data_IF_877975879967
#
_entry.id   IF_877975879967
#
_cell.length_a   1.000
_cell.length_b   1.000
_cell.length_c   1.000
_cell.angle_alpha   90.00
_cell.angle_beta   90.00
_cell.angle_gamma   90.00
#
_symmetry.space_group_name_H-M   'P 1'
#
loop_
_entity.id
_entity.type
_entity.pdbx_description
1 polymer ?
#
# COMPACT_ATOMS: atom_id res chain seq x y z
N UNK A 1 -36.12 -56.46 -19.81
CA UNK A 1 -35.46 -55.39 -20.88
C UNK A 1 -35.47 -53.92 -20.12
N UNK A 2 -34.51 -53.55 -19.66
CA UNK A 2 -34.67 -51.97 -18.57
C UNK A 2 -33.45 -51.51 -19.28
N UNK A 3 -33.92 -50.35 -19.67
CA UNK A 3 -32.71 -49.12 -19.99
C UNK A 3 -32.20 -48.14 -18.79
N UNK A 4 -31.46 -48.23 -18.54
CA UNK A 4 -31.22 -47.00 -17.34
C UNK A 4 -30.23 -46.45 -17.97
N UNK A 5 -30.63 -44.83 -18.07
CA UNK A 5 -29.80 -43.98 -18.73
C UNK A 5 -29.04 -42.84 -17.88
N UNK A 6 -27.84 -43.23 -17.32
CA UNK A 6 -27.06 -42.03 -17.07
C UNK A 6 -26.28 -40.65 -17.86
N UNK A 7 -26.94 -39.30 -17.44
CA UNK A 7 -26.30 -38.74 -18.17
C UNK A 7 -24.91 -38.30 -17.88
N UNK A 8 -23.61 -38.38 -18.75
CA UNK A 8 -22.56 -38.02 -18.42
C UNK A 8 -22.52 -36.47 -17.88
N UNK A 9 -21.98 -36.29 -16.58
CA UNK A 9 -21.63 -35.01 -16.02
C UNK A 9 -20.88 -34.34 -17.14
N UNK A 10 -21.30 -33.15 -17.03
CA UNK A 10 -20.54 -32.09 -18.14
C UNK A 10 -19.69 -31.38 -17.00
N UNK A 11 -18.64 -32.03 -16.91
CA UNK A 11 -17.70 -30.99 -16.31
C UNK A 11 -17.77 -29.75 -16.40
N UNK A 12 -18.06 -28.62 -15.96
CA UNK A 12 -18.16 -27.46 -15.63
C UNK A 12 -17.02 -26.97 -15.33
N UNK A 13 -16.21 -26.25 -16.65
CA UNK A 13 -14.82 -25.75 -16.85
C UNK A 13 -15.17 -24.73 -15.74
N UNK A 14 -14.54 -24.66 -14.32
CA UNK A 14 -14.64 -23.46 -13.40
C UNK A 14 -13.75 -22.52 -13.86
N UNK A 15 -14.04 -21.73 -14.74
CA UNK A 15 -13.70 -20.28 -14.70
C UNK A 15 -12.86 -20.08 -13.71
N UNK A 16 -11.72 -19.79 -13.56
CA UNK A 16 -10.39 -19.00 -12.60
C UNK A 16 -11.41 -17.56 -12.50
N UNK A 17 -12.10 -17.12 -11.91
CA UNK A 17 -12.51 -16.19 -11.57
C UNK A 17 -10.99 -15.18 -11.11
N UNK A 18 -10.37 -14.30 -12.13
CA UNK A 18 -9.61 -13.97 -11.77
C UNK A 18 -10.17 -12.68 -10.84
N UNK A 19 -10.67 -12.70 -9.81
CA UNK A 19 -11.36 -11.50 -8.79
C UNK A 19 -9.85 -10.50 -8.85
N UNK A 20 -9.78 -9.76 -9.43
CA UNK A 20 -8.91 -8.45 -8.93
C UNK A 20 -9.11 -8.75 -7.69
N UNK A 21 -8.06 -8.99 -6.60
CA UNK A 21 -8.08 -8.44 -4.99
C UNK A 21 -7.79 -7.18 -5.17
N UNK A 22 -8.78 -6.18 -4.44
CA UNK A 22 -9.35 -4.99 -4.08
C UNK A 22 -8.31 -4.47 -2.81
N UNK A 23 -7.32 -4.00 -3.09
CA UNK A 23 -6.49 -3.96 -1.63
C UNK A 23 -6.04 -2.85 -1.21
N UNK A 24 -6.25 -2.27 -0.38
CA UNK A 24 -6.69 -1.18 0.25
C UNK A 24 -5.66 -0.43 1.37
N UNK A 25 -5.07 0.67 1.18
CA UNK A 25 -4.61 1.42 2.15
C UNK A 25 -5.15 2.47 3.09
N UNK A 26 -5.33 1.84 4.46
CA UNK A 26 -6.35 2.98 4.58
C UNK A 26 -5.80 4.23 5.71
N UNK A 27 -5.87 5.47 5.78
CA UNK A 27 -5.83 6.58 6.65
C UNK A 27 -6.94 7.07 7.45
N UNK A 28 -7.07 7.84 8.26
CA UNK A 28 -8.21 8.34 9.07
C UNK A 28 -8.42 9.72 8.50
N UNK A 29 -7.81 10.31 7.61
CA UNK A 29 -7.82 11.70 6.96
C UNK A 29 -7.71 11.42 5.52
N UNK A 30 -8.17 12.94 4.56
CA UNK A 30 -7.91 12.73 3.27
C UNK A 30 -6.28 12.01 2.64
N UNK A 31 -6.16 11.47 1.59
CA UNK A 31 -4.55 10.93 1.13
C UNK A 31 -4.46 11.61 0.14
N UNK A 32 -3.42 12.69 0.45
CA UNK A 32 -2.68 14.05 -0.03
C UNK A 32 -2.01 13.80 -1.65
N UNK A 33 -0.86 12.39 -1.06
CA UNK A 33 0.03 12.46 -2.17
C UNK A 33 0.49 11.06 -1.75
N UNK A 34 0.88 10.16 -2.96
CA UNK A 34 1.44 9.05 -2.94
C UNK A 34 2.69 8.78 -3.45
N UNK A 35 3.28 7.87 -3.37
CA UNK A 35 4.69 7.46 -4.04
C UNK A 35 5.16 6.20 -4.42
N UNK A 36 5.40 5.36 -4.86
CA UNK A 36 6.04 4.02 -5.26
C UNK A 36 8.10 3.88 -4.69
N UNK A 37 8.25 3.03 -4.32
CA UNK A 37 9.82 3.00 -3.94
C UNK A 37 9.85 2.35 -5.05
N UNK A 38 11.42 2.91 -5.50
CA UNK A 38 12.04 2.87 -6.61
C UNK A 38 12.46 1.42 -6.79
N UNK A 39 12.33 0.04 -5.99
CA UNK A 39 11.99 -1.40 -6.46
C UNK A 39 10.61 -1.58 -6.72
N UNK A 40 9.26 -1.04 -6.17
CA UNK A 40 7.93 -1.36 -6.78
C UNK A 40 7.47 -2.14 -5.42
N UNK A 41 8.45 -2.59 -4.65
CA UNK A 41 7.78 -3.51 -3.53
C UNK A 41 6.99 -2.49 -2.47
N UNK A 42 7.27 -1.14 -2.24
CA UNK A 42 6.63 -0.64 -1.39
C UNK A 42 6.02 0.26 -1.69
N UNK A 43 4.68 0.99 -0.99
CA UNK A 43 4.42 2.39 -1.22
C UNK A 43 4.29 3.46 -0.16
N UNK A 44 4.39 4.62 -0.39
CA UNK A 44 4.05 5.79 0.64
C UNK A 44 3.00 6.38 0.69
N UNK A 45 2.13 6.39 1.19
CA UNK A 45 0.98 7.33 1.15
C UNK A 45 1.27 8.88 2.37
N UNK A 46 0.73 9.89 2.29
CA UNK A 46 0.39 10.93 2.89
C UNK A 46 -0.64 11.62 3.03
N UNK A 47 -1.04 12.03 4.29
CA UNK A 47 -2.54 12.21 4.85
C UNK A 47 -2.74 13.21 5.75
N UNK A 48 -3.91 14.26 5.74
CA UNK A 48 -4.60 15.12 6.24
C UNK A 48 -4.43 14.63 7.62
N UNK A 49 -4.68 13.78 8.27
CA UNK A 49 -3.93 12.15 9.33
C UNK A 49 -3.30 12.69 9.91
N UNK A 50 -2.72 13.71 9.69
CA UNK A 50 -0.79 14.11 10.27
C UNK A 50 0.02 12.94 9.87
N UNK A 51 -0.37 11.87 9.31
CA UNK A 51 0.20 10.99 9.19
C UNK A 51 0.70 10.43 7.72
N UNK A 52 2.98 9.79 7.52
CA UNK A 52 2.89 9.51 6.44
C UNK A 52 3.29 7.83 6.96
N UNK A 53 2.92 7.05 5.63
CA UNK A 53 2.72 5.60 6.09
C UNK A 53 3.68 4.83 4.84
N UNK A 54 4.27 3.99 5.00
CA UNK A 54 4.98 3.11 4.18
C UNK A 54 3.97 1.77 4.27
N UNK A 55 3.62 1.03 2.93
CA UNK A 55 2.91 -0.01 2.72
C UNK A 55 3.70 -1.15 1.96
N UNK A 56 4.17 -2.81 2.84
CA UNK A 56 4.43 -3.22 2.24
C UNK A 56 3.68 -3.94 0.93
N UNK A 57 4.22 -4.33 -0.48
CA UNK A 57 2.99 -4.38 -1.52
C UNK A 57 3.92 -6.23 -1.98
N UNK A 58 4.63 -6.57 -1.57
CA UNK A 58 5.38 -7.71 -2.06
C UNK A 58 4.13 -9.15 -1.45
N UNK A 59 3.47 -8.52 -0.75
CA UNK A 59 2.40 -10.07 -0.74
C UNK A 59 1.94 -9.44 -1.90
N UNK A 60 1.15 -10.55 -2.69
CA UNK A 60 -0.18 -10.59 -3.52
C UNK A 60 -1.68 -10.24 -3.23
N UNK A 61 -1.80 -10.92 -1.87
CA UNK A 61 -2.70 -11.27 -1.29
C UNK A 61 -3.13 -10.15 -0.41
N UNK A 62 -2.18 -9.67 0.58
CA UNK A 62 -2.38 -8.61 1.54
C UNK A 62 -1.34 -7.35 1.07
N UNK A 63 -2.19 -6.22 1.68
CA UNK A 63 -0.77 -5.22 2.07
C UNK A 63 -1.17 -4.89 3.58
N UNK A 64 0.54 -4.54 3.88
CA UNK A 64 1.26 -4.45 5.26
C UNK A 64 1.46 -2.70 5.70
N UNK A 65 0.92 -2.39 6.67
CA UNK A 65 1.63 -1.00 6.96
C UNK A 65 3.23 -1.21 7.84
N UNK A 66 3.86 -1.00 7.47
CA UNK A 66 5.08 -1.81 7.89
C UNK A 66 5.61 -0.41 8.80
N UNK A 67 5.79 0.95 8.30
CA UNK A 67 6.25 1.92 8.68
C UNK A 67 5.44 3.39 9.04
N UNK A 68 5.44 4.12 9.92
CA UNK A 68 4.52 5.38 10.10
C UNK A 68 5.43 6.38 10.41
N UNK A 69 5.28 7.51 10.10
CA UNK A 69 5.90 9.02 9.94
C UNK A 69 4.65 9.81 10.72
N UNK A 70 5.23 10.66 11.89
CA UNK A 70 4.02 11.74 12.37
C UNK A 70 4.65 13.08 12.14
N UNK A 71 3.97 13.69 11.76
CA UNK A 71 4.07 15.17 12.10
C UNK A 71 2.74 16.01 12.68
N UNK A 72 3.05 17.53 13.09
CA UNK A 72 2.01 18.29 14.05
C UNK A 72 1.21 18.81 13.01
N UNK A 73 0.99 18.67 11.83
CA UNK A 73 -0.22 19.17 10.83
C UNK A 73 0.32 18.25 9.60
N UNK A 74 -1.06 18.68 9.00
CA UNK A 74 -1.21 17.85 7.46
C UNK A 74 0.08 17.50 6.47
N UNK A 75 0.05 16.17 6.38
CA UNK A 75 0.95 16.49 5.35
C UNK A 75 0.98 16.11 3.80
N UNK A 76 1.62 17.30 3.09
CA UNK A 76 1.08 17.72 1.69
C UNK A 76 1.42 16.88 0.69
N UNK A 77 2.93 16.33 1.07
CA UNK A 77 3.70 15.64 -0.31
C UNK A 77 4.76 14.70 0.38
N UNK A 78 5.25 13.79 -0.44
CA UNK A 78 6.29 12.66 0.49
C UNK A 78 6.58 12.09 -0.94
N UNK A 79 7.60 12.17 -0.51
CA UNK A 79 8.61 11.41 -1.81
C UNK A 79 9.24 9.79 -1.30
N UNK A 80 10.11 9.28 -1.83
CA UNK A 80 10.88 8.34 -1.97
C UNK A 80 12.42 8.73 -2.58
N UNK A 81 13.06 8.67 -1.70
CA UNK A 81 14.49 8.79 -2.30
C UNK A 81 14.77 7.83 -3.48
N UNK A 82 16.01 8.46 -3.99
CA UNK A 82 16.50 6.92 -5.37
C UNK A 82 16.51 5.97 -5.03
N UNK A 83 17.41 5.52 -3.67
CA UNK A 83 17.92 4.50 -3.23
C UNK A 83 16.86 3.92 -2.58
N UNK A 84 16.22 4.40 -2.38
CA UNK A 84 14.68 3.54 -1.27
C UNK A 84 14.66 3.05 0.40
N UNK A 85 16.10 3.99 0.63
CA UNK A 85 16.21 3.83 2.22
C UNK A 85 15.68 4.97 3.32
N UNK A 86 15.41 6.16 2.08
CA UNK A 86 15.00 7.49 2.68
C UNK A 86 13.43 8.01 2.41
N UNK A 87 12.78 8.27 2.84
CA UNK A 87 11.26 9.26 2.62
C UNK A 87 11.58 10.38 2.75
N UNK A 88 11.07 11.55 2.02
CA UNK A 88 11.08 12.74 2.09
C UNK A 88 9.55 13.31 2.30
N UNK A 89 9.19 13.87 3.61
CA UNK A 89 7.93 14.05 3.71
C UNK A 89 8.12 16.13 3.62
N UNK A 90 6.88 16.56 3.97
CA UNK A 90 6.47 18.05 3.90
C UNK A 90 4.86 18.12 4.28
N UNK A 91 4.80 19.08 5.13
CA UNK A 91 4.05 19.37 6.25
C UNK A 91 3.68 20.97 6.72
N UNK A 92 1.79 21.22 6.78
CA UNK A 92 1.37 22.00 6.97
C UNK A 92 2.18 22.60 8.82
N UNK A 93 2.50 21.69 9.45
CA UNK A 93 3.68 21.99 10.60
C UNK A 93 4.46 22.96 10.34
N UNK A 94 5.13 23.31 9.20
CA UNK A 94 6.03 24.06 8.64
C UNK A 94 7.32 23.09 8.65
N UNK A 95 7.44 22.16 8.50
CA UNK A 95 8.39 21.61 8.25
C UNK A 95 8.63 20.42 7.58
N UNK A 96 9.97 20.43 6.63
CA UNK A 96 10.73 19.06 5.79
C UNK A 96 10.91 17.99 6.97
N UNK A 97 10.52 16.88 6.73
CA UNK A 97 11.47 15.79 7.16
C UNK A 97 12.38 14.86 6.12
N UNK A 98 13.09 14.47 6.49
CA UNK A 98 13.70 13.58 5.83
C UNK A 98 13.87 12.21 7.01
N UNK A 99 13.14 11.03 6.69
CA UNK A 99 13.22 9.89 7.68
C UNK A 99 13.72 8.77 7.05
N UNK A 100 14.73 8.07 7.52
CA UNK A 100 15.31 6.78 7.47
C UNK A 100 14.32 5.50 7.34
N UNK A 101 14.12 4.79 6.76
CA UNK A 101 12.93 3.29 6.42
C UNK A 101 12.89 2.24 7.35
N UNK A 102 14.58 2.03 7.91
CA UNK A 102 15.22 1.21 8.44
C UNK A 102 14.88 1.36 10.32
N UNK A 103 15.19 2.78 10.56
CA UNK A 103 15.12 3.14 11.54
C UNK A 103 13.86 3.74 12.18
N UNK A 104 12.86 4.47 11.58
CA UNK A 104 11.19 5.64 11.68
C UNK A 104 11.69 6.63 11.77
N UNK A 105 13.09 7.27 11.82
CA UNK A 105 13.68 8.38 12.88
C UNK A 105 13.52 9.01 11.85
N UNK A 106 13.43 10.70 12.42
CA UNK A 106 13.82 11.44 11.53
C UNK A 106 15.09 12.16 11.26
N UNK A 107 15.83 12.21 10.70
CA UNK A 107 17.53 12.88 10.49
C UNK A 107 17.49 14.39 10.47
N UNK A 108 18.17 14.57 11.68
CA UNK A 108 17.79 15.86 11.82
C UNK A 108 19.03 16.79 10.76
#
# INVERSE_FOLDING_TARGET
MVWQWEPKRSQRLRRKQNSASNRQCSHRGIIRALAFSPDGRSLLTASDDSTAKVWDLSNENEIQEIKRFEHQGPIKAACFHAEGQLIVTASEDHTARVWEISSGQAIH
#
